data_IF_911559867307
#
_entry.id   IF_911559867307
#
_cell.length_a   1.000
_cell.length_b   1.000
_cell.length_c   1.000
_cell.angle_alpha   90.00
_cell.angle_beta   90.00
_cell.angle_gamma   90.00
#
_symmetry.space_group_name_H-M   'P 1'
#
loop_
_entity.id
_entity.type
_entity.pdbx_description
1 polymer ?
#
# COMPACT_ATOMS: atom_id res chain seq x y z
N UNK A 1 -17.73 22.97 30.86
CA UNK A 1 -17.67 21.28 30.75
C UNK A 1 -16.08 21.33 31.24
N UNK A 2 -16.01 19.97 32.17
CA UNK A 2 -14.66 19.56 32.72
C UNK A 2 -15.26 17.88 32.72
N UNK A 3 -13.95 17.50 31.56
CA UNK A 3 -14.48 15.61 31.40
C UNK A 3 -13.64 15.64 32.83
N UNK A 4 -14.49 14.16 33.27
CA UNK A 4 -14.77 13.72 34.67
C UNK A 4 -13.49 12.42 34.60
N UNK A 5 -14.34 11.93 33.28
CA UNK A 5 -14.01 10.12 33.03
C UNK A 5 -13.97 10.17 31.45
N UNK A 6 -12.84 9.30 31.41
CA UNK A 6 -12.50 8.82 30.13
C UNK A 6 -13.08 7.08 29.95
N UNK A 7 -13.26 6.36 29.23
CA UNK A 7 -13.69 4.94 29.60
C UNK A 7 -13.09 4.72 27.87
N UNK A 8 -12.04 3.82 27.71
CA UNK A 8 -12.07 3.03 26.85
C UNK A 8 -12.05 1.14 27.34
N UNK A 9 -13.31 0.72 26.74
CA UNK A 9 -12.95 -1.18 26.71
C UNK A 9 -13.24 -1.56 25.37
N UNK A 10 -12.38 -2.68 25.19
CA UNK A 10 -12.18 -2.92 24.13
C UNK A 10 -12.66 -4.40 24.47
N UNK A 11 -14.12 -4.63 23.58
CA UNK A 11 -14.99 -5.18 23.83
C UNK A 11 -14.46 -7.45 23.37
N UNK A 12 -14.23 -7.11 21.90
CA UNK A 12 -13.53 -8.37 21.42
C UNK A 12 -13.16 -7.87 19.89
N UNK A 13 -12.26 -8.69 19.54
CA UNK A 13 -11.80 -8.15 18.20
C UNK A 13 -11.60 -9.43 17.32
N UNK A 14 -12.84 -9.49 15.94
CA UNK A 14 -12.88 -10.40 15.19
C UNK A 14 -11.76 -9.72 13.97
N UNK A 15 -10.92 -10.90 13.66
CA UNK A 15 -10.13 -10.09 12.20
C UNK A 15 -10.22 -8.46 12.46
N UNK A 16 -10.58 -8.09 10.88
CA UNK A 16 -10.69 -6.54 11.30
C UNK A 16 -11.86 -5.83 11.89
N UNK A 17 -12.58 -6.55 12.81
CA UNK A 17 -13.73 -5.64 13.49
C UNK A 17 -12.96 -5.28 14.61
N UNK A 18 -13.13 -4.26 15.42
CA UNK A 18 -12.52 -3.89 16.17
C UNK A 18 -13.92 -3.16 17.36
N UNK A 19 -14.51 -4.05 17.90
CA UNK A 19 -15.19 -3.62 18.70
C UNK A 19 -14.85 -2.69 20.34
N UNK A 20 -14.47 -1.64 20.22
CA UNK A 20 -13.94 -0.91 21.30
C UNK A 20 -15.07 0.44 21.12
N UNK A 21 -15.44 0.32 22.83
CA UNK A 21 -16.13 1.19 23.37
C UNK A 21 -15.39 2.65 23.79
N UNK A 22 -15.62 4.07 23.31
CA UNK A 22 -15.40 4.66 24.03
C UNK A 22 -16.45 5.96 24.70
N UNK A 23 -16.22 6.26 25.40
CA UNK A 23 -16.94 7.16 26.19
C UNK A 23 -15.70 8.34 27.06
N UNK A 24 -16.93 9.33 27.06
CA UNK A 24 -17.05 10.18 28.23
C UNK A 24 -17.74 10.68 29.13
N UNK A 25 -17.11 10.69 30.67
CA UNK A 25 -18.62 11.61 31.13
C UNK A 25 -18.02 13.13 31.71
N UNK A 26 -18.75 13.89 31.08
CA UNK A 26 -18.65 15.52 31.72
C UNK A 26 -18.84 15.95 32.80
N UNK A 27 -18.76 16.55 33.62
CA UNK A 27 -19.19 17.39 34.46
C UNK A 27 -19.87 19.05 34.11
N UNK A 28 -20.58 19.29 34.19
CA UNK A 28 -21.34 20.64 33.75
C UNK A 28 -21.75 21.41 34.80
N UNK A 29 -20.94 22.43 34.88
CA UNK A 29 -21.18 24.58 35.21
C UNK A 29 -22.98 24.14 35.22
N UNK A 30 -23.67 25.09 36.28
CA UNK A 30 -24.52 25.52 36.53
C UNK A 30 -25.14 26.20 35.18
N UNK A 31 -23.62 26.86 34.19
CA UNK A 31 -24.37 27.79 32.83
C UNK A 31 -23.92 27.03 31.94
N UNK A 32 -23.64 25.71 31.59
CA UNK A 32 -23.34 25.07 30.72
C UNK A 32 -24.88 24.58 30.16
N UNK A 33 -24.80 24.97 28.64
CA UNK A 33 -25.80 24.35 27.90
C UNK A 33 -25.49 22.67 27.54
N UNK A 34 -26.58 22.06 28.38
CA UNK A 34 -26.52 20.20 27.97
C UNK A 34 -26.53 19.82 26.68
N UNK A 35 -27.27 20.48 25.82
CA UNK A 35 -26.94 20.10 24.08
C UNK A 35 -25.86 20.30 23.57
N UNK A 36 -25.49 21.61 23.83
CA UNK A 36 -24.18 22.06 23.10
C UNK A 36 -23.04 21.11 23.75
N UNK A 37 -22.69 20.48 24.93
CA UNK A 37 -21.44 20.37 25.33
C UNK A 37 -21.88 18.36 24.91
N UNK A 38 -23.18 17.95 24.93
CA UNK A 38 -23.23 16.88 24.03
C UNK A 38 -22.81 16.60 22.55
N UNK A 39 -23.60 17.83 22.45
CA UNK A 39 -22.52 17.99 20.80
C UNK A 39 -20.86 17.92 20.47
N UNK A 40 -20.48 18.77 21.84
CA UNK A 40 -18.88 18.80 21.87
C UNK A 40 -18.42 16.90 22.14
N UNK A 41 -18.65 16.80 23.16
CA UNK A 41 -18.37 15.34 23.28
C UNK A 41 -18.48 14.36 21.92
N UNK A 42 -19.74 14.28 21.17
CA UNK A 42 -19.95 13.85 19.90
C UNK A 42 -18.90 13.90 19.22
N UNK A 43 -18.73 15.13 18.72
CA UNK A 43 -17.44 15.53 17.57
C UNK A 43 -16.02 14.97 18.32
N UNK A 44 -15.78 15.28 19.47
CA UNK A 44 -14.84 14.64 20.19
C UNK A 44 -14.87 12.72 19.60
N UNK A 45 -15.57 12.08 19.95
CA UNK A 45 -15.84 10.74 19.65
C UNK A 45 -15.52 10.56 18.11
N UNK A 46 -16.04 11.19 17.23
CA UNK A 46 -16.15 11.17 16.25
C UNK A 46 -14.78 11.27 15.36
N UNK A 47 -13.95 12.53 15.82
CA UNK A 47 -12.45 12.44 15.42
C UNK A 47 -11.65 11.38 16.32
N UNK A 48 -12.16 10.97 16.87
CA UNK A 48 -11.10 10.16 17.54
C UNK A 48 -11.64 8.78 16.74
N UNK A 49 -12.56 8.48 16.12
CA UNK A 49 -13.14 7.54 15.55
C UNK A 49 -12.24 7.41 13.93
N UNK A 50 -12.47 8.61 13.73
CA UNK A 50 -11.95 9.02 12.10
C UNK A 50 -10.41 8.63 12.34
N UNK A 51 -9.75 9.23 13.24
CA UNK A 51 -8.45 9.23 13.27
C UNK A 51 -8.01 7.78 13.52
N UNK A 52 -8.64 6.97 14.10
CA UNK A 52 -7.85 5.18 14.91
C UNK A 52 -8.28 4.86 13.22
N UNK A 53 -9.49 4.81 12.24
CA UNK A 53 -9.98 4.24 11.43
C UNK A 53 -8.72 4.84 10.45
N UNK A 54 -8.69 5.77 9.85
CA UNK A 54 -7.23 6.61 8.78
C UNK A 54 -5.56 5.77 9.54
N UNK A 55 -5.33 5.23 11.24
CA UNK A 55 -4.57 4.79 11.28
C UNK A 55 -4.54 3.43 11.05
N UNK A 56 -5.35 2.78 10.67
CA UNK A 56 -6.00 1.43 10.71
C UNK A 56 -5.89 1.25 9.23
N UNK A 57 -6.79 1.98 8.50
CA UNK A 57 -6.45 2.08 7.28
C UNK A 57 -4.67 1.83 6.12
N UNK A 58 -4.29 2.87 7.28
CA UNK A 58 -2.92 2.80 6.59
C UNK A 58 -2.11 1.60 6.43
N UNK A 59 -1.83 1.01 7.98
CA UNK A 59 -1.66 -0.03 8.18
C UNK A 59 -2.11 -0.88 6.91
N UNK A 60 -3.55 -1.37 6.72
CA UNK A 60 -3.89 -2.51 6.00
C UNK A 60 -2.92 -1.87 4.76
N UNK A 61 -3.09 -0.76 4.23
CA UNK A 61 -2.24 -0.01 2.88
C UNK A 61 -0.83 -0.42 2.29
N UNK A 62 -0.42 -0.60 3.91
CA UNK A 62 1.15 -0.50 3.80
C UNK A 62 1.38 -2.46 3.54
N UNK A 63 0.50 -3.24 4.52
CA UNK A 63 0.55 -4.62 4.03
C UNK A 63 0.41 -5.06 2.60
N UNK A 64 -0.88 -4.42 2.13
CA UNK A 64 -1.21 -4.66 0.94
C UNK A 64 -0.21 -4.43 -0.29
N UNK A 65 0.41 -2.84 0.18
CA UNK A 65 1.90 -2.89 -0.99
C UNK A 65 2.78 -3.65 -1.07
N UNK A 66 3.30 -4.05 0.59
CA UNK A 66 3.93 -5.27 0.63
C UNK A 66 3.95 -6.14 0.32
N UNK A 67 2.87 -7.25 -0.23
CA UNK A 67 2.02 -7.94 -0.95
C UNK A 67 2.93 -7.75 -2.72
N UNK A 68 1.99 -6.35 -2.99
CA UNK A 68 2.54 -5.99 -4.48
C UNK A 68 3.81 -5.74 -4.74
N UNK A 69 4.87 -5.33 -3.74
CA UNK A 69 6.45 -5.23 -3.53
C UNK A 69 7.02 -6.95 -4.16
N UNK A 70 6.63 -7.72 -3.31
CA UNK A 70 7.26 -9.14 -3.19
C UNK A 70 6.44 -10.03 -4.56
N UNK A 71 5.32 -9.95 -4.85
CA UNK A 71 5.09 -10.42 -6.43
C UNK A 71 5.84 -9.67 -7.52
N UNK A 72 5.56 -8.51 -7.44
CA UNK A 72 6.62 -7.93 -8.55
C UNK A 72 7.85 -8.31 -8.14
N UNK A 73 8.85 -8.22 -7.45
CA UNK A 73 10.07 -8.55 -7.23
C UNK A 73 9.85 -10.22 -8.11
N UNK A 74 9.29 -11.06 -7.85
CA UNK A 74 9.22 -12.72 -7.97
C UNK A 74 8.68 -12.80 -9.48
N UNK A 75 8.18 -11.79 -9.86
CA UNK A 75 7.49 -11.59 -11.24
C UNK A 75 8.90 -11.36 -12.66
N UNK A 76 9.95 -10.23 -11.12
CA UNK A 76 11.11 -9.60 -12.23
C UNK A 76 12.20 -10.55 -12.20
N UNK A 77 12.26 -11.73 -11.23
CA UNK A 77 12.87 -12.40 -11.50
C UNK A 77 12.96 -13.54 -12.02
N UNK A 78 11.79 -14.29 -12.26
CA UNK A 78 11.12 -14.93 -13.28
C UNK A 78 11.85 -14.64 -14.57
N UNK A 79 10.97 -13.14 -15.47
CA UNK A 79 11.64 -12.80 -16.16
C UNK A 79 12.90 -12.52 -16.54
N UNK A 80 13.72 -12.26 -15.40
CA UNK A 80 15.18 -12.10 -15.92
C UNK A 80 15.48 -13.86 -15.90
N UNK A 81 15.33 -14.98 -15.33
CA UNK A 81 15.59 -15.94 -15.57
C UNK A 81 14.85 -16.46 -17.16
N UNK A 82 14.12 -16.05 -18.09
CA UNK A 82 13.15 -16.88 -18.93
C UNK A 82 14.39 -15.94 -19.63
N UNK A 83 14.76 -14.37 -19.52
CA UNK A 83 15.63 -13.60 -20.58
C UNK A 83 17.04 -14.26 -20.31
N UNK A 84 17.84 -14.69 -19.49
CA UNK A 84 19.22 -15.62 -19.46
C UNK A 84 19.25 -17.10 -20.00
N UNK A 85 17.54 -17.80 -20.13
CA UNK A 85 17.68 -18.82 -21.02
C UNK A 85 17.50 -18.65 -22.28
N UNK A 86 16.80 -17.49 -22.62
CA UNK A 86 16.62 -16.79 -24.36
C UNK A 86 17.82 -16.75 -24.69
N UNK A 87 18.55 -16.16 -23.75
CA UNK A 87 19.68 -15.64 -24.64
C UNK A 87 21.22 -16.83 -25.18
N UNK A 88 20.93 -17.78 -23.85
CA UNK A 88 21.66 -19.44 -24.45
C UNK A 88 21.15 -20.00 -25.27
N UNK A 89 19.61 -19.81 -25.26
CA UNK A 89 18.99 -20.31 -26.97
C UNK A 89 19.37 -19.99 -28.41
N UNK A 90 19.57 -18.32 -28.10
CA UNK A 90 19.75 -17.54 -28.62
C UNK A 90 21.06 -17.68 -29.67
N UNK A 91 22.26 -17.72 -28.35
CA UNK A 91 23.67 -17.93 -28.84
C UNK A 91 24.27 -19.67 -29.55
N UNK A 92 23.30 -20.30 -28.98
CA UNK A 92 23.45 -22.00 -29.72
C UNK A 92 22.76 -22.18 -31.10
N UNK A 93 21.49 -21.01 -31.15
CA UNK A 93 20.96 -21.07 -32.60
C UNK A 93 21.60 -19.97 -33.96
N UNK A 94 22.68 -19.70 -33.39
CA UNK A 94 23.26 -18.35 -33.65
C UNK A 94 24.83 -19.22 -34.34
N UNK A 95 25.23 -20.28 -33.62
CA UNK A 95 26.17 -21.15 -34.08
C UNK A 95 25.88 -22.46 -34.77
N UNK A 96 24.06 -22.54 -35.23
CA UNK A 96 23.95 -23.72 -35.65
C UNK A 96 23.58 -22.89 -37.54
N UNK A 97 23.19 -21.60 -37.16
CA UNK A 97 22.89 -20.73 -37.87
C UNK A 97 24.03 -20.73 -39.08
N UNK A 98 25.31 -20.21 -38.38
CA UNK A 98 26.68 -20.31 -39.14
C UNK A 98 27.08 -21.53 -40.03
N UNK A 99 26.76 -22.89 -39.38
CA UNK A 99 26.49 -24.10 -39.86
C UNK A 99 26.04 -24.31 -41.06
N UNK A 100 25.16 -23.50 -41.57
CA UNK A 100 24.16 -23.77 -42.70
C UNK A 100 22.93 -23.76 -42.16
N UNK A 101 22.50 -24.12 -41.04
CA UNK A 101 21.07 -24.75 -40.79
C UNK A 101 19.97 -23.54 -40.80
N UNK A 102 19.45 -23.76 -42.21
CA UNK A 102 17.96 -22.39 -42.21
C UNK A 102 17.00 -22.25 -41.24
N UNK A 103 16.86 -23.61 -40.90
CA UNK A 103 15.83 -23.56 -39.68
C UNK A 103 15.98 -22.81 -38.59
N UNK A 104 17.25 -23.15 -37.73
CA UNK A 104 18.13 -22.17 -36.83
C UNK A 104 17.78 -20.46 -37.41
N UNK A 105 18.14 -20.31 -38.15
CA UNK A 105 17.80 -18.88 -38.76
C UNK A 105 16.88 -18.13 -38.67
N UNK A 106 15.40 -18.72 -38.72
CA UNK A 106 14.47 -18.66 -38.25
C UNK A 106 14.00 -18.34 -37.02
N UNK A 107 14.15 -20.06 -35.86
CA UNK A 107 14.20 -19.97 -34.68
C UNK A 107 14.99 -18.28 -33.81
N UNK A 108 16.24 -18.12 -34.46
CA UNK A 108 17.13 -17.19 -34.05
C UNK A 108 16.20 -15.61 -34.30
N UNK A 109 15.64 -15.69 -35.27
CA UNK A 109 14.37 -13.97 -35.60
C UNK A 109 13.79 -14.23 -34.48
N UNK A 110 12.88 -15.24 -34.72
CA UNK A 110 11.72 -15.49 -33.52
C UNK A 110 12.20 -15.28 -31.87
N UNK A 111 13.31 -15.66 -31.43
CA UNK A 111 13.46 -15.92 -30.19
C UNK A 111 14.47 -14.44 -29.96
N UNK A 112 14.86 -13.52 -31.05
CA UNK A 112 15.28 -12.05 -30.42
C UNK A 112 14.47 -11.44 -30.35
N UNK A 113 12.88 -11.50 -31.09
CA UNK A 113 12.08 -11.06 -31.01
C UNK A 113 10.92 -11.31 -29.43
N UNK A 114 10.91 -12.15 -28.95
CA UNK A 114 10.34 -12.65 -27.78
C UNK A 114 11.28 -12.15 -27.06
N UNK A 115 12.75 -12.26 -27.05
CA UNK A 115 14.09 -11.39 -25.85
C UNK A 115 13.55 -9.90 -25.90
N UNK A 116 13.01 -9.46 -27.30
CA UNK A 116 12.38 -7.78 -27.05
C UNK A 116 11.88 -7.23 -26.24
N UNK A 117 10.41 -8.52 -26.61
CA UNK A 117 9.38 -8.59 -25.53
C UNK A 117 9.51 -8.62 -24.00
N UNK A 118 10.34 -9.28 -23.70
CA UNK A 118 10.87 -10.01 -22.36
C UNK A 118 11.29 -8.33 -21.56
N UNK A 119 12.33 -8.38 -22.13
CA UNK A 119 13.32 -6.51 -21.62
C UNK A 119 11.88 -5.57 -22.03
N UNK A 120 10.75 -5.32 -22.36
CA UNK A 120 9.85 -4.48 -22.39
C UNK A 120 8.95 -5.07 -21.17
N UNK A 121 8.80 -5.99 -21.05
CA UNK A 121 7.91 -6.35 -20.26
C UNK A 121 8.92 -6.34 -18.41
N UNK A 122 9.90 -6.43 -18.78
CA UNK A 122 11.13 -6.30 -17.80
C UNK A 122 10.87 -4.81 -16.86
N UNK A 123 11.07 -3.97 -17.86
CA UNK A 123 10.92 -2.57 -17.62
C UNK A 123 9.85 -1.98 -17.23
N UNK A 124 8.65 -2.72 -17.71
CA UNK A 124 7.23 -2.34 -17.02
C UNK A 124 7.14 -2.72 -15.68
N UNK A 125 7.55 -3.88 -15.29
CA UNK A 125 7.63 -4.68 -13.68
C UNK A 125 8.43 -3.75 -12.94
N UNK A 126 9.84 -3.38 -13.66
CA UNK A 126 10.60 -2.27 -12.78
C UNK A 126 10.06 -1.10 -12.24
N UNK A 127 9.36 -0.34 -12.97
CA UNK A 127 8.33 0.82 -12.76
C UNK A 127 7.34 0.56 -12.33
N UNK A 128 6.64 -0.30 -12.19
CA UNK A 128 5.73 -0.35 -11.32
C UNK A 128 6.19 -1.02 -9.64
N UNK A 129 7.23 -2.00 -9.65
CA UNK A 129 8.11 -2.08 -8.30
C UNK A 129 8.51 -0.47 -7.93
N UNK A 130 9.19 0.63 -8.25
CA UNK A 130 9.84 1.68 -7.83
C UNK A 130 8.26 2.75 -7.30
N UNK A 131 7.06 2.17 -8.63
CA UNK A 131 6.09 3.46 -7.83
C UNK A 131 5.08 2.60 -6.08
N UNK A 132 5.52 1.17 -6.40
CA UNK A 132 4.82 0.36 -4.97
C UNK A 132 5.80 1.15 -4.08
N UNK A 133 6.89 0.97 -4.09
CA UNK A 133 8.38 1.06 -2.92
C UNK A 133 7.74 3.02 -2.64
N UNK A 134 7.54 4.04 -3.83
CA UNK A 134 7.37 5.17 -3.50
C UNK A 134 5.81 5.49 -2.65
N UNK A 135 5.12 4.25 -2.88
CA UNK A 135 3.63 4.46 -2.09
C UNK A 135 3.87 4.26 -0.68
N UNK A 136 4.37 3.15 -0.30
CA UNK A 136 4.89 2.32 0.48
C UNK A 136 5.91 3.29 1.46
N UNK A 137 6.50 4.47 1.17
CA UNK A 137 7.43 5.36 1.37
C UNK A 137 6.65 6.52 2.56
N UNK A 138 5.45 7.54 1.56
CA UNK A 138 4.71 7.88 2.10
C UNK A 138 3.52 7.64 2.71
N UNK A 139 2.85 5.97 2.88
CA UNK A 139 2.05 5.49 3.47
C UNK A 139 3.27 5.56 5.41
N UNK A 140 4.06 5.16 5.06
CA UNK A 140 5.49 5.06 6.43
C UNK A 140 5.53 6.26 7.28
N UNK A 141 5.81 7.59 6.00
CA UNK A 141 5.75 8.95 6.99
C UNK A 141 4.36 8.95 7.00
N UNK A 142 2.72 9.13 6.24
CA UNK A 142 1.64 9.24 7.09
C UNK A 142 1.47 8.22 8.34
N UNK A 143 1.87 7.10 8.53
CA UNK A 143 1.87 6.35 9.99
C UNK A 143 3.09 6.86 10.92
N UNK A 144 3.79 7.17 11.02
CA UNK A 144 4.72 8.29 11.43
C UNK A 144 3.96 9.42 12.03
N UNK A 145 3.28 10.10 11.50
CA UNK A 145 2.63 11.81 11.00
C UNK A 145 1.62 11.17 12.32
N UNK A 146 0.82 10.20 12.05
CA UNK A 146 0.02 9.91 12.59
C UNK A 146 -0.01 9.18 14.13
N UNK A 147 1.34 8.66 14.14
CA UNK A 147 1.82 7.92 15.52
C UNK A 147 1.84 9.44 16.77
N UNK A 148 3.17 10.17 16.13
CA UNK A 148 3.42 11.60 16.28
C UNK A 148 2.04 12.11 17.16
N UNK A 149 1.02 12.27 16.35
CA UNK A 149 -0.38 12.96 16.42
C UNK A 149 -0.98 12.69 17.95
N UNK A 150 -1.15 11.20 17.57
CA UNK A 150 -2.10 10.51 18.82
C UNK A 150 -0.92 10.04 20.04
N UNK A 151 0.30 9.82 20.00
CA UNK A 151 1.09 10.50 20.92
C UNK A 151 0.84 12.03 21.99
N UNK A 152 0.61 13.11 21.09
CA UNK A 152 0.38 14.43 21.43
C UNK A 152 -1.05 14.58 21.59
N UNK A 153 -1.74 13.59 21.88
CA UNK A 153 -3.71 13.99 22.32
C UNK A 153 -4.63 14.76 20.41
N UNK A 154 -3.57 14.92 19.91
CA UNK A 154 -3.68 15.35 19.01
C UNK A 154 -4.73 14.34 17.82
N UNK A 155 -5.96 14.35 17.23
CA UNK A 155 -6.68 13.49 16.59
C UNK A 155 -7.05 13.60 15.12
N UNK A 156 -6.73 15.49 14.74
CA UNK A 156 -6.91 15.85 13.54
C UNK A 156 -6.36 15.16 12.65
N UNK A 157 -6.92 14.99 11.64
CA UNK A 157 -6.61 14.48 10.05
C UNK A 157 -5.95 15.70 9.08
N UNK A 158 -6.38 16.95 9.60
CA UNK A 158 -5.89 18.30 8.84
C UNK A 158 -4.69 18.24 8.12
N UNK A 159 -4.58 18.52 7.18
CA UNK A 159 -2.72 18.05 6.11
C UNK A 159 -2.53 16.89 5.75
N UNK A 160 -3.36 16.07 5.83
CA UNK A 160 -2.41 14.60 5.91
C UNK A 160 -3.04 14.04 4.34
N UNK A 161 -2.36 14.33 3.40
CA UNK A 161 -2.95 13.68 2.28
C UNK A 161 -2.64 12.07 2.10
N UNK A 162 -3.74 11.04 1.71
CA UNK A 162 -3.95 9.80 1.73
C UNK A 162 -3.44 9.52 0.21
N UNK A 163 -2.12 8.68 -0.26
CA UNK A 163 -2.04 8.24 -1.89
C UNK A 163 -3.72 8.20 -2.34
N UNK A 164 -3.95 8.80 -3.11
CA UNK A 164 -5.20 8.12 -4.27
C UNK A 164 -5.33 6.53 -4.45
N UNK A 165 -4.31 6.11 -4.91
CA UNK A 165 -4.27 4.62 -5.61
C UNK A 165 -2.80 4.06 -4.93
N UNK A 166 -3.03 2.67 -4.65
CA UNK A 166 -2.90 1.26 -4.22
C UNK A 166 -3.06 -0.02 -5.21
N UNK A 167 -3.85 0.66 -6.12
CA UNK A 167 -4.06 -0.74 -7.19
C UNK A 167 -3.15 -0.60 -8.51
N UNK A 168 -2.99 -1.89 -8.92
CA UNK A 168 -1.89 -2.08 -9.71
C UNK A 168 -1.71 -1.43 -10.87
N UNK A 169 -0.40 -1.16 -11.69
CA UNK A 169 -0.73 0.03 -12.86
C UNK A 169 -1.43 -0.70 -14.24
N UNK A 170 -1.17 -2.47 -14.15
CA UNK A 170 -2.54 -2.67 -14.95
C UNK A 170 -4.14 -2.81 -15.12
N UNK A 171 -4.39 -2.08 -14.50
CA UNK A 171 -5.66 -1.28 -14.41
C UNK A 171 -5.73 0.13 -14.84
N UNK A 172 -4.88 0.81 -15.86
CA UNK A 172 -4.78 2.06 -15.89
C UNK A 172 -4.94 1.84 -17.61
N UNK A 173 -4.84 0.79 -17.97
CA UNK A 173 -5.07 0.45 -19.31
C UNK A 173 -5.97 -0.76 -19.74
#
# INVERSE_FOLDING_TARGET
MRIKEVRVEKLFSLEKYNNERFGFVAELAETDNPDKVFAELYQKILSIEDFLDAYRRVNDNIETVDRYITNTQHGITRIQTEIAELKVSIDELARLAEKGDPDARLRHACDRRSLKSLNEDLERKKKELAHYIKVKKQLTEIKETLKKRFNSGNFSLEGIEFPEKIVPVEEWF
#
